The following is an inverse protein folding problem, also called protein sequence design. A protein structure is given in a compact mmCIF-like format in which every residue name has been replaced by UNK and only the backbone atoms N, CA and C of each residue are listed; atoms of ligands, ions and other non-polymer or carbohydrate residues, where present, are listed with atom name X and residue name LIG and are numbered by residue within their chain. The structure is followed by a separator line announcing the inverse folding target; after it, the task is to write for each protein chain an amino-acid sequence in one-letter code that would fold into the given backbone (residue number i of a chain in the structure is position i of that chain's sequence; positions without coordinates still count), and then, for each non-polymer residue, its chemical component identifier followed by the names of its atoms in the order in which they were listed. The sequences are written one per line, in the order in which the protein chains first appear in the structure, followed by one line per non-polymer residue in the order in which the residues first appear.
data_IF_191551405455
#
_entry.id   IF_191551405455
#
_cell.length_a   1.000
_cell.length_b   1.000
_cell.length_c   1.000
_cell.angle_alpha   90.00
_cell.angle_beta   90.00
_cell.angle_gamma   90.00
#
_symmetry.space_group_name_H-M   'P 1'
#
loop_
_entity.id
_entity.type
_entity.pdbx_description
1 polymer ?
#
# COMPACT_ATOMS: atom_id res chain seq x y z
N UNK A 1 7.45 -27.07 15.73
CA UNK A 1 7.24 -25.89 16.16
C UNK A 1 6.40 -25.15 15.04
N UNK A 2 4.30 -25.12 14.91
CA UNK A 2 3.79 -24.45 14.33
C UNK A 2 4.18 -23.07 13.85
N UNK A 3 4.61 -22.83 12.72
CA UNK A 3 4.69 -21.48 11.90
C UNK A 3 3.76 -20.16 12.95
N UNK A 4 3.88 -19.28 13.38
CA UNK A 4 3.08 -18.65 13.46
C UNK A 4 2.33 -18.12 12.29
N UNK A 5 0.93 -17.54 12.63
CA UNK A 5 -0.60 -17.40 11.74
C UNK A 5 -0.35 -16.31 10.57
N UNK A 6 0.44 -15.43 11.36
CA UNK A 6 0.71 -14.02 10.02
C UNK A 6 1.68 -14.83 9.47
N UNK A 7 3.12 -15.80 9.69
CA UNK A 7 4.22 -15.66 8.93
C UNK A 7 3.52 -17.00 7.21
N UNK A 8 2.50 -17.62 8.33
CA UNK A 8 1.73 -18.81 7.25
C UNK A 8 1.13 -17.69 5.96
N UNK A 9 -0.01 -16.83 6.53
CA UNK A 9 -0.03 -15.78 5.94
C UNK A 9 0.13 -15.11 5.04
N UNK A 10 1.84 -14.31 5.27
CA UNK A 10 2.96 -13.90 4.33
C UNK A 10 3.28 -14.47 3.42
N UNK A 11 3.48 -16.12 3.90
CA UNK A 11 4.41 -17.13 2.88
C UNK A 11 3.14 -17.28 1.77
N UNK A 12 1.67 -16.92 2.06
CA UNK A 12 0.85 -17.44 1.19
C UNK A 12 0.77 -16.47 -0.13
N UNK A 13 0.72 -15.37 0.12
CA UNK A 13 0.60 -13.70 -0.32
C UNK A 13 2.01 -13.53 -1.04
N UNK A 14 2.84 -13.89 -0.55
CA UNK A 14 4.13 -13.74 -1.11
C UNK A 14 4.40 -14.79 -2.51
N UNK A 15 4.24 -15.89 -2.29
CA UNK A 15 4.20 -17.03 -3.51
C UNK A 15 3.04 -16.43 -4.74
N UNK A 16 1.79 -16.14 -3.85
CA UNK A 16 0.79 -15.55 -4.79
C UNK A 16 1.08 -14.70 -5.32
N UNK A 17 1.50 -13.59 -4.96
CA UNK A 17 2.56 -12.24 -5.53
C UNK A 17 3.45 -12.76 -6.79
N UNK A 18 4.15 -13.54 -6.65
CA UNK A 18 5.52 -14.21 -7.83
C UNK A 18 4.96 -15.04 -8.57
N UNK A 19 4.01 -15.83 -7.98
CA UNK A 19 3.02 -16.34 -9.43
C UNK A 19 1.93 -15.98 -10.11
N UNK A 20 1.76 -14.85 -9.70
CA UNK A 20 0.87 -14.26 -10.16
C UNK A 20 0.78 -12.96 -10.25
N UNK A 21 1.31 -12.06 -10.00
CA UNK A 21 1.41 -10.56 -9.93
C UNK A 21 0.03 -9.31 -10.40
N UNK A 22 -0.34 -8.65 -9.73
CA UNK A 22 -1.44 -7.99 -10.14
C UNK A 22 -0.34 -7.03 -11.69
N UNK A 23 -1.19 -6.91 -12.66
CA UNK A 23 -0.78 -6.46 -13.81
C UNK A 23 0.02 -4.92 -13.68
N UNK A 24 1.56 -4.72 -13.96
CA UNK A 24 2.23 -3.47 -13.64
C UNK A 24 2.76 -3.48 -11.89
N UNK A 25 2.52 -4.58 -11.59
CA UNK A 25 3.58 -5.10 -10.21
C UNK A 25 4.50 -5.87 -9.93
N UNK A 26 5.77 -6.06 -9.18
CA UNK A 26 6.81 -6.31 -8.67
C UNK A 26 7.37 -6.31 -7.71
N UNK A 27 7.67 -7.40 -7.59
CA UNK A 27 8.76 -7.73 -6.11
C UNK A 27 9.87 -7.40 -6.23
N UNK A 28 10.60 -6.47 -5.51
CA UNK A 28 11.75 -6.23 -5.53
C UNK A 28 12.70 -6.90 -4.56
N UNK A 29 11.61 -6.35 -3.31
CA UNK A 29 12.74 -7.20 -1.78
C UNK A 29 11.60 -7.66 -0.80
N UNK A 30 11.68 -8.68 -0.67
CA UNK A 30 10.88 -9.44 -0.21
C UNK A 30 11.51 -10.53 1.14
N UNK A 31 12.72 -10.39 1.38
CA UNK A 31 13.82 -10.97 2.00
C UNK A 31 12.99 -11.66 3.71
N UNK A 32 12.21 -10.71 4.08
CA UNK A 32 11.94 -11.14 5.66
C UNK A 32 10.66 -10.92 5.68
N UNK A 33 9.42 -10.89 6.64
CA UNK A 33 8.11 -10.90 7.09
C UNK A 33 7.93 -9.65 7.84
N UNK A 34 9.09 -8.63 7.91
CA UNK A 34 8.84 -7.39 8.70
C UNK A 34 8.69 -6.47 7.09
N UNK A 35 9.37 -6.16 6.28
CA UNK A 35 9.37 -5.40 5.02
C UNK A 35 9.67 -6.23 3.63
N UNK A 36 8.21 -5.73 2.81
CA UNK A 36 8.79 -5.97 1.40
C UNK A 36 8.89 -4.45 0.42
N UNK A 37 9.59 -4.52 -0.46
CA UNK A 37 9.69 -3.37 -1.74
C UNK A 37 9.26 -4.09 -3.14
N UNK A 38 8.22 -2.92 -3.45
CA UNK A 38 6.95 -3.39 -4.65
C UNK A 38 7.25 -2.34 -5.54
N UNK A 39 6.98 -2.64 -6.37
CA UNK A 39 7.09 -1.47 -7.49
C UNK A 39 5.71 -1.72 -8.74
N UNK A 40 4.85 -0.56 -8.15
CA UNK A 40 3.91 -0.01 -9.34
C UNK A 40 4.10 0.75 -10.26
N UNK A 41 3.98 0.02 -11.59
CA UNK A 41 3.70 0.92 -12.71
C UNK A 41 2.43 1.76 -12.63
N UNK A 42 2.32 2.80 -13.21
CA UNK A 42 0.95 3.50 -13.37
C UNK A 42 0.28 3.07 -15.44
N UNK A 43 -0.88 2.88 -15.08
CA UNK A 43 -1.53 2.49 -15.96
C UNK A 43 -1.75 2.77 -16.76
N UNK A 44 -1.78 2.91 -18.37
CA UNK A 44 -1.87 2.91 -19.79
C UNK A 44 -3.25 3.87 -19.65
N UNK A 45 -3.09 5.03 -20.43
CA UNK A 45 -3.84 6.55 -20.69
C UNK A 45 -4.22 7.19 -19.07
N UNK A 46 -3.37 7.25 -18.35
CA UNK A 46 -3.66 7.67 -17.14
C UNK A 46 -2.75 8.99 -17.11
N UNK A 47 -2.54 9.45 -16.19
CA UNK A 47 -1.45 10.83 -15.77
C UNK A 47 -0.24 9.91 -15.35
N UNK A 48 -0.13 9.09 -14.96
CA UNK A 48 1.37 8.64 -14.57
C UNK A 48 1.02 7.56 -15.76
N UNK A 49 0.68 7.16 -16.72
CA UNK A 49 1.62 6.36 -18.02
C UNK A 49 2.61 6.39 -17.65
N UNK A 50 3.70 5.21 -18.03
CA UNK A 50 4.87 4.97 -18.45
C UNK A 50 6.08 5.77 -16.79
N UNK A 51 4.83 5.66 -15.66
CA UNK A 51 6.12 6.27 -14.67
C UNK A 51 6.07 4.84 -13.59
N UNK A 52 6.78 5.06 -12.58
CA UNK A 52 6.90 3.54 -11.98
C UNK A 52 6.89 4.23 -10.48
N UNK A 53 6.34 3.77 -9.58
CA UNK A 53 6.69 3.73 -8.18
C UNK A 53 7.17 2.72 -7.23
N UNK A 54 7.79 3.08 -6.19
CA UNK A 54 8.40 2.30 -5.10
C UNK A 54 7.45 2.27 -3.97
N UNK A 55 7.22 1.29 -3.69
CA UNK A 55 6.03 0.99 -2.31
C UNK A 55 6.78 0.15 -1.03
N UNK A 56 7.04 0.54 0.13
CA UNK A 56 7.44 -0.29 0.97
C UNK A 56 6.41 -0.90 1.94
N UNK A 57 5.89 -1.94 2.17
CA UNK A 57 5.06 -2.45 3.29
C UNK A 57 5.93 -3.09 4.38
N UNK A 58 5.34 -2.81 5.70
CA UNK A 58 5.65 -2.71 7.19
C UNK A 58 5.03 -3.70 7.45
N UNK A 59 4.96 -4.80 8.30
CA UNK A 59 4.46 -5.66 8.57
C UNK A 59 4.62 -5.63 9.76
N UNK A 60 2.95 -5.95 10.62
CA UNK A 60 3.50 -6.36 12.45
C UNK A 60 3.01 -8.14 12.58
N UNK A 61 3.53 -8.30 14.09
CA UNK A 61 2.78 -9.40 14.09
C UNK A 61 1.66 -9.65 14.21
N UNK A 62 0.46 -8.57 14.73
CA UNK A 62 -0.38 -8.30 14.25
C UNK A 62 -1.36 -8.62 12.70
N UNK A 63 -0.71 -8.61 11.89
CA UNK A 63 -0.87 -8.86 10.76
C UNK A 63 -1.69 -10.38 10.05
N UNK A 64 -3.05 -10.54 9.84
CA UNK A 64 -3.37 -9.74 8.71
C UNK A 64 -4.52 -8.88 9.86
N UNK A 65 -4.80 -9.03 10.99
CA UNK A 65 -5.71 -8.21 11.67
C UNK A 65 -5.61 -6.65 11.50
N UNK A 66 -4.26 -6.13 11.48
CA UNK A 66 -3.83 -4.79 11.18
C UNK A 66 -3.65 -4.53 9.80
N UNK A 67 -3.88 -3.73 9.15
CA UNK A 67 -3.12 -3.19 8.10
C UNK A 67 -1.65 -3.27 8.28
N UNK A 68 -0.79 -3.61 7.00
CA UNK A 68 0.94 -3.17 6.90
C UNK A 68 0.73 -1.42 7.05
N UNK A 69 1.92 -1.00 7.21
CA UNK A 69 2.13 0.88 6.79
C UNK A 69 2.75 0.47 5.21
N UNK A 70 2.22 1.39 4.57
CA UNK A 70 2.89 1.59 3.25
C UNK A 70 3.13 2.56 3.01
N UNK A 71 4.42 2.91 2.55
CA UNK A 71 5.26 4.02 2.06
C UNK A 71 5.63 4.50 0.94
N UNK A 72 5.78 5.70 -0.01
CA UNK A 72 6.18 5.55 -0.94
C UNK A 72 6.86 6.43 -0.92
N UNK A 73 6.72 7.81 -1.21
CA UNK A 73 8.00 8.73 -1.08
C UNK A 73 6.93 9.51 0.24
N UNK A 74 6.47 9.09 0.76
CA UNK A 74 5.77 9.47 2.01
C UNK A 74 4.37 8.64 2.81
N UNK A 75 3.30 9.24 3.33
CA UNK A 75 2.41 8.68 3.83
C UNK A 75 1.33 8.60 2.34
N UNK A 76 0.97 7.11 2.33
CA UNK A 76 -0.24 6.95 1.82
C UNK A 76 -1.55 7.31 2.38
N UNK A 77 -2.80 8.01 1.87
CA UNK A 77 -3.73 8.63 2.14
C UNK A 77 -5.07 7.48 1.47
N UNK A 78 -4.75 6.39 2.02
CA UNK A 78 -6.15 5.43 1.17
C UNK A 78 -6.86 4.69 2.55
N UNK A 79 -8.03 4.61 2.38
CA UNK A 79 -9.17 4.55 3.30
C UNK A 79 -9.02 3.02 3.73
N UNK A 80 -8.94 2.14 3.16
CA UNK A 80 -8.61 0.65 3.04
C UNK A 80 -7.29 0.36 3.64
N UNK A 81 -5.97 1.53 3.83
CA UNK A 81 -5.55 1.09 4.46
C UNK A 81 -5.53 1.49 6.42
N UNK A 82 -6.50 2.12 6.68
CA UNK A 82 -6.98 2.37 7.89
C UNK A 82 -8.45 2.24 8.28
N UNK A 83 -9.58 3.13 7.77
CA UNK A 83 -10.57 2.63 8.58
C UNK A 83 -11.67 1.64 7.73
N UNK A 84 -11.13 0.89 6.60
CA UNK A 84 -11.59 0.53 5.86
C UNK A 84 -10.78 -1.16 5.41
N UNK A 85 -10.15 -1.12 6.73
CA UNK A 85 -8.68 -2.35 6.44
C UNK A 85 -10.02 -3.57 7.07
N UNK A 86 -9.64 -4.48 5.97
CA UNK A 86 -10.14 -5.62 6.85
C UNK A 86 -9.16 -6.76 6.42
N UNK A 87 -8.99 -8.16 7.34
CA UNK A 87 -8.00 -9.35 6.93
C UNK A 87 -8.36 -9.99 5.69
N UNK A 88 -9.44 -9.85 5.02
CA UNK A 88 -9.73 -10.51 4.16
C UNK A 88 -8.89 -9.58 2.74
N UNK A 89 -8.13 -7.99 3.27
CA UNK A 89 -7.29 -8.19 1.88
C UNK A 89 -6.00 -8.26 2.09
N UNK A 90 -5.25 -8.25 0.77
CA UNK A 90 -3.98 -8.98 0.65
C UNK A 90 -3.39 -7.72 -0.06
N UNK A 91 -1.66 -8.22 0.28
CA UNK A 91 -1.04 -7.45 -0.77
C UNK A 91 -1.32 -7.07 -2.39
N UNK A 92 -1.78 -7.84 -2.65
CA UNK A 92 -2.16 -7.90 -3.89
C UNK A 92 -3.28 -6.57 -4.09
N UNK A 93 -4.66 -7.09 -3.29
CA UNK A 93 -5.31 -6.20 -3.77
C UNK A 93 -4.95 -4.60 -3.13
N UNK A 94 -4.10 -4.15 -2.56
CA UNK A 94 -3.78 -3.00 -2.02
C UNK A 94 -3.24 -2.37 -3.15
N UNK A 95 -2.03 -2.96 -3.68
CA UNK A 95 -1.54 -2.70 -4.58
C UNK A 95 -2.16 -2.25 -5.78
N UNK A 96 -3.20 -2.99 -6.08
CA UNK A 96 -4.27 -2.55 -7.03
C UNK A 96 -5.81 -1.78 -6.89
N UNK A 97 -5.45 -1.45 -5.75
CA UNK A 97 -6.59 -0.03 -4.84
C UNK A 97 -5.38 1.40 -5.18
N UNK A 98 -4.05 0.77 -5.04
CA UNK A 98 -3.22 2.30 -5.45
C UNK A 98 -3.19 2.27 -6.63
N UNK A 99 -3.16 1.46 -7.34
CA UNK A 99 -3.08 1.87 -9.00
C UNK A 99 -4.41 2.42 -9.37
N UNK A 100 -5.54 1.66 -8.59
CA UNK A 100 -7.02 2.50 -9.12
C UNK A 100 -6.82 4.28 -8.68
N UNK A 101 -5.98 4.47 -7.37
CA UNK A 101 -6.37 5.74 -6.88
C UNK A 101 -5.41 6.42 -7.99
N UNK A 102 -4.24 5.84 -8.53
CA UNK A 102 -3.42 6.85 -9.28
C UNK A 102 -4.15 6.60 -10.66
N UNK A 103 -4.73 6.39 -11.01
CA UNK A 103 -5.63 6.09 -12.63
C UNK A 103 -6.85 6.65 -12.15
N UNK A 104 -7.59 7.30 -11.32
CA UNK A 104 -8.47 8.36 -11.13
C UNK A 104 -8.35 9.81 -11.20
N UNK A 105 -6.51 9.77 -11.03
CA UNK A 105 -6.23 11.18 -10.50
C UNK A 105 -6.38 12.05 -12.33
N UNK A 106 -7.09 13.30 -12.10
CA UNK A 106 -7.13 14.16 -13.22
C UNK A 106 -5.95 14.96 -13.40
N UNK A 107 -5.73 15.21 -12.14
CA UNK A 107 -4.18 16.24 -12.06
C UNK A 107 -3.23 15.89 -11.08
N UNK A 108 -1.84 16.10 -11.30
CA UNK A 108 -0.54 15.76 -10.92
C UNK A 108 -0.63 17.21 -9.44
N UNK A 109 -1.21 17.46 -8.27
CA UNK A 109 -1.09 18.23 -7.32
C UNK A 109 -0.98 16.93 -6.40
N UNK A 110 -0.55 17.95 -5.26
CA UNK A 110 -0.25 17.25 -3.44
C UNK A 110 -1.84 17.58 -2.89
N UNK A 111 -2.49 16.97 -1.65
CA UNK A 111 -3.06 17.32 -1.04
C UNK A 111 -3.50 18.35 -0.70
N UNK A 112 -4.29 19.22 -0.20
CA UNK A 112 -4.40 20.99 -0.07
C UNK A 112 -4.01 21.07 1.18
N UNK A 113 -3.73 20.23 2.34
CA UNK A 113 -3.58 19.82 3.75
C UNK A 113 -1.99 19.30 4.11
N UNK A 114 -0.90 18.99 2.61
CA UNK A 114 -0.23 18.31 2.28
C UNK A 114 1.27 19.11 3.61
N UNK A 115 1.24 20.50 3.23
CA UNK A 115 2.06 21.57 4.22
C UNK A 115 1.85 21.54 5.54
N UNK A 116 0.29 21.68 5.95
CA UNK A 116 0.39 21.56 7.62
C UNK A 116 0.75 19.84 8.22
N UNK A 117 0.25 18.70 7.42
CA UNK A 117 0.41 17.13 7.32
C UNK A 117 1.77 17.10 7.84
N UNK A 118 2.60 17.43 6.70
CA UNK A 118 4.21 17.37 7.08
C UNK A 118 5.06 17.70 8.06
N UNK A 119 4.05 19.02 8.84
CA UNK A 119 4.82 19.92 10.34
C UNK A 119 4.47 19.07 11.35
N UNK A 120 3.06 17.71 11.61
CA UNK A 120 2.81 17.26 12.46
C UNK A 120 2.63 15.80 11.94
N UNK A 121 3.06 15.47 11.05
CA UNK A 121 2.79 14.10 10.39
C UNK A 121 3.93 12.87 11.65
N UNK A 122 3.45 12.49 12.31
CA UNK A 122 4.16 10.94 12.80
C UNK A 122 5.46 10.08 11.99
N UNK A 123 5.70 9.14 12.85
CA UNK A 123 6.79 8.51 12.01
C UNK A 123 6.12 7.24 11.54
N UNK A 124 4.85 6.78 11.99
CA UNK A 124 4.01 6.06 11.64
C UNK A 124 1.96 6.48 11.31
N UNK A 125 1.81 6.45 9.92
CA UNK A 125 0.94 6.73 9.15
C UNK A 125 -0.79 6.44 10.04
N UNK A 126 -0.51 5.39 10.89
CA UNK A 126 -1.79 4.70 11.70
C UNK A 126 -1.58 6.05 13.14
N UNK A 127 -0.94 6.31 13.42
CA UNK A 127 -1.01 7.60 14.34
C UNK A 127 -2.30 9.21 13.47
N UNK A 128 -1.80 8.78 12.31
CA UNK A 128 -2.70 10.48 11.53
C UNK A 128 -4.42 10.18 11.70
N UNK A 129 -5.08 11.42 12.03
CA UNK A 129 -6.72 11.03 12.18
C UNK A 129 -6.75 11.67 10.21
N UNK A 130 -6.88 10.94 9.49
CA UNK A 130 -7.11 11.25 8.25
C UNK A 130 -7.80 11.97 7.86
N UNK A 131 -8.10 12.94 7.08
CA UNK A 131 -9.50 13.21 6.20
C UNK A 131 -9.75 12.93 5.02
N UNK A 132 -10.25 11.41 4.33
CA UNK A 132 -10.29 11.02 3.30
C UNK A 132 -11.02 11.86 2.48
N UNK A 133 -10.32 12.13 0.97
CA UNK A 133 -11.06 13.03 0.20
C UNK A 133 -11.61 12.39 -0.63
N UNK A 134 -11.16 11.17 -1.19
CA UNK A 134 -12.02 10.27 -1.79
C UNK A 134 -13.17 8.99 -1.36
N UNK A 135 -13.94 9.63 -1.67
CA UNK A 135 -15.38 8.56 -1.16
C UNK A 135 -15.81 7.45 -2.05
N UNK A 136 -15.06 7.18 -3.45
CA UNK A 136 -15.46 6.58 -4.60
C UNK A 136 -14.23 5.63 -5.06
N UNK A 137 -13.36 4.91 -4.58
CA UNK A 137 -12.27 3.81 -4.54
C UNK A 137 -12.83 2.25 -3.83
#
# INVERSE_FOLDING_TARGET
MSKPLFSKRLTKELRDLATNPPEGVSIEDANDFKRWQLRIKGAPGTLYENEEFELEFRFTPSYPLESPEIYSNGHICLNILYKDWSPVQTVAHVCLSIQSMLSSCTKKELPPDNDLYIKSAHSSPKKTAWAFHDENV
#
